data_IF_032395775815
#
_entry.id   IF_032395775815
#
_cell.length_a   1.000
_cell.length_b   1.000
_cell.length_c   1.000
_cell.angle_alpha   90.00
_cell.angle_beta   90.00
_cell.angle_gamma   90.00
#
_symmetry.space_group_name_H-M   'P 1'
#
loop_
_entity.id
_entity.type
_entity.pdbx_description
1 polymer ?
#
# COMPACT_ATOMS: atom_id res chain seq x y z
N UNK A 1 17.54 21.54 1.53
CA UNK A 1 18.49 21.16 1.08
C UNK A 1 18.61 19.72 0.71
N UNK A 2 18.44 19.40 -0.42
CA UNK A 2 17.49 18.50 -1.07
C UNK A 2 16.52 17.47 -0.32
N UNK A 3 15.38 17.82 -1.13
CA UNK A 3 14.46 16.84 -0.39
C UNK A 3 14.11 15.93 -2.12
N UNK A 4 14.92 14.86 -1.24
CA UNK A 4 14.90 13.69 -1.70
C UNK A 4 13.34 13.17 -2.36
N UNK A 5 13.46 12.53 -3.22
CA UNK A 5 11.57 12.15 -3.43
C UNK A 5 11.81 10.68 -2.71
N UNK A 6 12.23 10.46 -1.71
CA UNK A 6 11.35 9.44 -1.03
C UNK A 6 10.99 8.04 -1.72
N UNK A 7 11.49 7.55 -2.15
CA UNK A 7 11.20 5.99 -2.84
C UNK A 7 10.08 5.12 -2.24
N UNK A 8 9.35 6.21 -1.47
CA UNK A 8 8.13 5.75 -0.97
C UNK A 8 6.84 6.82 -0.73
N UNK A 9 5.79 6.23 -0.26
CA UNK A 9 4.64 7.32 0.05
C UNK A 9 3.38 6.68 1.22
N UNK A 10 3.48 7.09 2.12
CA UNK A 10 2.91 6.91 3.22
C UNK A 10 1.22 7.49 3.09
N UNK A 11 0.48 6.83 3.16
CA UNK A 11 -1.72 6.65 2.92
C UNK A 11 -2.06 6.15 3.83
N UNK A 12 -1.84 7.61 5.57
CA UNK A 12 -2.70 7.16 6.82
C UNK A 12 -3.76 6.99 6.46
N UNK A 13 -5.06 6.43 7.06
CA UNK A 13 -6.10 5.93 7.32
C UNK A 13 -7.14 7.25 7.33
N UNK A 14 -8.04 7.60 6.10
CA UNK A 14 -9.09 8.49 6.57
C UNK A 14 -9.20 8.82 7.98
N UNK A 15 -9.23 10.29 7.90
CA UNK A 15 -8.81 11.03 9.50
C UNK A 15 -7.93 10.77 10.76
N UNK A 16 -6.82 10.26 9.82
CA UNK A 16 -6.02 10.57 10.77
C UNK A 16 -4.75 11.03 10.22
N UNK A 17 -4.08 11.62 11.23
CA UNK A 17 -3.02 12.98 10.64
C UNK A 17 -1.88 11.92 10.33
N UNK A 18 -1.04 12.82 9.62
CA UNK A 18 0.24 12.58 8.99
C UNK A 18 1.27 11.83 10.47
N UNK A 19 1.80 11.22 10.57
CA UNK A 19 2.65 10.74 11.17
C UNK A 19 3.80 11.73 11.31
N UNK A 20 4.65 11.85 12.31
CA UNK A 20 6.15 12.85 12.08
C UNK A 20 7.33 12.24 11.72
N UNK A 21 6.91 10.60 11.97
CA UNK A 21 8.12 9.91 10.47
C UNK A 21 7.31 8.53 10.58
N UNK A 22 7.80 7.77 9.27
CA UNK A 22 7.79 6.41 8.80
C UNK A 22 8.18 5.48 10.21
N UNK A 23 9.60 5.93 10.98
CA UNK A 23 9.84 5.11 12.06
C UNK A 23 8.80 5.30 13.24
N UNK A 24 8.61 6.45 13.69
CA UNK A 24 7.67 6.54 14.53
C UNK A 24 6.37 6.06 14.51
N UNK A 25 5.68 5.89 13.05
CA UNK A 25 4.76 5.29 12.42
C UNK A 25 4.91 3.33 12.85
N UNK A 26 5.93 3.04 12.39
CA UNK A 26 5.86 1.39 12.40
C UNK A 26 6.34 1.45 14.21
N UNK A 27 7.26 1.76 14.58
CA UNK A 27 7.22 1.51 15.72
C UNK A 27 5.96 1.81 16.83
N UNK A 28 5.07 2.27 16.59
CA UNK A 28 3.41 2.11 16.77
C UNK A 28 2.95 1.31 16.29
N UNK A 29 3.38 0.89 15.16
CA UNK A 29 2.40 0.05 14.65
C UNK A 29 3.03 -1.40 15.12
N UNK A 30 4.38 -1.82 15.71
CA UNK A 30 5.10 -2.76 15.84
C UNK A 30 4.79 -3.22 17.77
N UNK A 31 4.95 -2.16 18.54
CA UNK A 31 4.12 -2.11 19.78
C UNK A 31 3.13 -2.63 19.94
N UNK A 32 2.06 -2.63 19.09
CA UNK A 32 0.44 -3.15 19.17
C UNK A 32 0.15 -4.79 18.48
N UNK A 33 1.37 -4.63 17.67
CA UNK A 33 1.07 -6.22 17.02
C UNK A 33 1.87 -7.39 17.97
N UNK A 34 2.90 -7.03 19.17
CA UNK A 34 3.78 -8.25 19.44
C UNK A 34 2.55 -9.00 20.90
N UNK A 35 1.10 -8.39 21.03
CA UNK A 35 0.18 -9.04 21.78
C UNK A 35 -0.33 -10.00 20.56
N UNK A 36 0.20 -11.15 19.73
CA UNK A 36 0.25 -11.89 19.22
C UNK A 36 -0.46 -12.10 18.00
N UNK A 37 -0.45 -10.82 16.82
CA UNK A 37 -1.02 -10.81 15.55
C UNK A 37 -0.38 -11.78 14.11
N UNK A 38 -1.16 -12.49 14.01
CA UNK A 38 -0.84 -13.58 13.07
C UNK A 38 -0.98 -13.21 11.74
N UNK A 39 -1.18 -11.64 11.35
CA UNK A 39 -1.29 -10.91 10.10
C UNK A 39 -0.87 -9.55 9.65
N UNK A 40 0.03 -9.19 9.38
CA UNK A 40 0.91 -7.96 9.92
C UNK A 40 0.47 -6.75 8.96
N UNK A 41 0.17 -7.55 7.94
CA UNK A 41 -0.53 -6.77 6.24
C UNK A 41 -0.72 -7.61 5.10
N UNK A 42 -1.34 -6.86 4.02
CA UNK A 42 -1.50 -7.60 2.83
C UNK A 42 -0.22 -6.92 1.82
N UNK A 43 0.85 -7.56 0.89
CA UNK A 43 1.57 -6.61 -0.04
C UNK A 43 0.90 -6.99 -1.52
N UNK A 44 0.34 -5.57 -2.12
CA UNK A 44 0.15 -5.94 -3.49
C UNK A 44 1.32 -5.25 -3.96
N UNK A 45 1.42 -6.39 -5.31
CA UNK A 45 2.40 -5.86 -6.37
C UNK A 45 1.92 -5.85 -7.56
N UNK A 46 1.96 -3.96 -7.85
CA UNK A 46 0.70 -3.42 -9.07
C UNK A 46 2.45 -3.44 -10.10
N UNK A 47 2.29 -4.43 -11.27
CA UNK A 47 3.21 -4.51 -12.34
C UNK A 47 2.54 -3.45 -13.63
N UNK A 48 3.66 -2.76 -14.06
CA UNK A 48 3.64 -1.73 -15.25
C UNK A 48 4.34 -1.64 -16.19
N UNK A 49 3.58 -1.41 -17.62
CA UNK A 49 4.85 -1.44 -18.48
C UNK A 49 6.29 -0.75 -18.42
N UNK A 50 7.11 -1.16 -18.65
CA UNK A 50 8.41 -1.19 -18.79
C UNK A 50 8.76 0.62 -18.98
N UNK A 51 8.01 0.62 -19.87
CA UNK A 51 8.42 2.46 -20.87
C UNK A 51 7.36 3.26 -20.03
N UNK A 52 6.23 3.01 -19.32
CA UNK A 52 5.69 3.88 -18.33
C UNK A 52 6.21 4.97 -17.78
N UNK A 53 6.10 5.90 -17.69
CA UNK A 53 7.17 7.31 -17.05
C UNK A 53 6.65 6.55 -15.22
N UNK A 54 7.91 6.81 -14.29
CA UNK A 54 8.06 6.73 -13.04
C UNK A 54 6.66 7.31 -12.37
N UNK A 55 6.44 8.57 -12.79
CA UNK A 55 5.32 9.33 -12.18
C UNK A 55 3.88 8.72 -12.50
N UNK A 56 3.92 8.39 -13.56
CA UNK A 56 2.79 8.27 -13.62
C UNK A 56 2.61 6.58 -12.69
N UNK A 57 3.05 5.63 -12.89
CA UNK A 57 2.63 4.41 -12.20
C UNK A 57 2.43 4.83 -11.04
N UNK A 58 3.04 5.60 -10.08
CA UNK A 58 3.03 6.01 -8.84
C UNK A 58 2.01 6.87 -8.27
N UNK A 59 1.45 7.74 -9.70
CA UNK A 59 -0.10 8.34 -9.83
C UNK A 59 -1.25 7.06 -9.86
N UNK A 60 -1.04 6.12 -10.83
CA UNK A 60 -2.09 5.43 -10.96
C UNK A 60 -2.35 4.48 -9.72
N UNK A 61 -1.39 4.05 -8.85
CA UNK A 61 -0.86 3.29 -7.26
C UNK A 61 -1.66 3.82 -6.62
N UNK A 62 -1.31 5.49 -6.77
CA UNK A 62 -1.47 6.84 -5.28
C UNK A 62 -3.52 6.77 -5.68
N UNK A 63 -3.90 6.53 -6.91
CA UNK A 63 -5.51 6.83 -7.62
C UNK A 63 -6.41 5.45 -6.95
N UNK A 64 -5.58 4.32 -7.11
CA UNK A 64 -6.49 2.89 -6.54
C UNK A 64 -6.27 3.29 -5.56
N UNK A 65 -5.13 3.31 -4.19
CA UNK A 65 -5.27 3.12 -3.10
C UNK A 65 -6.14 4.33 -2.44
N UNK A 66 -6.14 5.56 -2.87
CA UNK A 66 -7.38 6.72 -2.62
C UNK A 66 -9.12 6.14 -3.03
N UNK A 67 -8.96 5.41 -4.02
CA UNK A 67 -10.53 5.25 -4.92
C UNK A 67 -10.75 3.89 -4.13
N UNK A 68 -10.14 2.99 -3.19
CA UNK A 68 -10.59 1.35 -3.16
C UNK A 68 -10.16 1.37 -1.65
N UNK A 69 -8.93 1.57 -0.85
CA UNK A 69 -8.43 1.25 -0.10
C UNK A 69 -8.91 2.69 1.11
N UNK A 70 -8.55 3.94 0.61
CA UNK A 70 -9.15 4.73 1.96
C UNK A 70 -10.54 5.20 2.12
N UNK A 71 -11.62 4.78 1.26
CA UNK A 71 -12.52 4.32 1.84
C UNK A 71 -13.22 3.89 3.06
N UNK A 72 -11.79 2.32 2.97
CA UNK A 72 -12.40 1.41 3.70
C UNK A 72 -11.24 2.12 5.29
N UNK A 73 -10.54 3.11 5.20
CA UNK A 73 -9.51 3.35 6.28
C UNK A 73 -8.63 2.20 6.80
N UNK A 74 -8.16 2.19 5.35
CA UNK A 74 -7.16 1.49 5.63
C UNK A 74 -5.67 2.17 5.30
N UNK A 75 -4.71 2.06 6.20
CA UNK A 75 -3.64 3.10 6.49
C UNK A 75 -2.73 2.05 5.36
N UNK A 76 -1.80 2.64 3.91
CA UNK A 76 -1.40 2.26 2.77
C UNK A 76 0.34 2.75 3.13
N UNK A 77 1.61 2.13 2.42
CA UNK A 77 2.27 2.23 1.81
C UNK A 77 2.89 1.90 0.70
N UNK A 78 3.16 2.78 -0.09
CA UNK A 78 3.48 2.54 -1.73
C UNK A 78 4.70 2.70 -1.98
N UNK A 79 5.54 1.76 -2.46
CA UNK A 79 7.29 1.65 -2.58
C UNK A 79 7.23 1.07 -4.23
N UNK A 80 7.67 2.30 -4.58
CA UNK A 80 8.31 2.21 -6.18
C UNK A 80 9.31 1.49 -6.38
N UNK A 81 9.61 0.66 -7.50
CA UNK A 81 10.99 0.27 -7.49
C UNK A 81 10.86 0.20 -9.17
N UNK A 82 11.97 0.17 -9.73
CA UNK A 82 12.25 0.61 -10.99
C UNK A 82 13.81 -0.30 -11.68
N UNK A 83 13.87 -1.74 -12.57
CA UNK A 83 15.26 -2.27 -13.25
C UNK A 83 16.44 -1.67 -13.08
N UNK A 84 16.50 -0.45 -12.57
CA UNK A 84 17.59 0.79 -12.43
C UNK A 84 18.03 0.87 -11.09
N UNK A 85 17.17 -0.06 -10.03
CA UNK A 85 17.62 0.17 -8.62
C UNK A 85 18.10 -1.26 -8.47
N UNK A 86 19.66 -0.91 -8.15
CA UNK A 86 20.56 -2.09 -7.68
C UNK A 86 19.62 -3.48 -7.09
N UNK A 87 18.95 -3.55 -6.81
CA UNK A 87 18.07 -5.00 -6.04
C UNK A 87 17.36 -5.18 -6.34
N UNK A 88 17.02 -4.86 -8.15
CA UNK A 88 15.39 -5.85 -8.81
C UNK A 88 16.09 -5.55 -10.52
N UNK A 89 16.21 -6.68 -11.06
CA UNK A 89 15.90 -7.19 -12.41
C UNK A 89 14.55 -7.11 -12.72
N UNK A 90 13.78 -7.36 -11.96
CA UNK A 90 12.59 -7.36 -11.89
C UNK A 90 11.68 -6.01 -12.91
N UNK A 91 10.68 -5.95 -13.87
CA UNK A 91 9.77 -5.37 -14.43
C UNK A 91 9.63 -3.80 -13.46
N UNK A 92 9.56 -2.73 -13.83
CA UNK A 92 8.68 -1.89 -13.27
C UNK A 92 7.53 -1.56 -12.34
N UNK A 93 7.42 -1.85 -11.00
CA UNK A 93 6.07 -2.26 -10.21
C UNK A 93 6.34 -0.99 -9.06
N UNK A 94 5.09 -1.50 -8.39
CA UNK A 94 4.78 -0.30 -6.82
C UNK A 94 4.26 -1.50 -6.14
N UNK A 95 4.40 -1.82 -5.39
CA UNK A 95 4.22 -2.56 -3.91
C UNK A 95 3.40 -1.06 -2.96
N UNK A 96 1.97 -2.20 -2.56
CA UNK A 96 1.28 -1.36 -1.90
C UNK A 96 0.97 -2.33 -0.69
N UNK A 97 1.50 -1.76 0.51
CA UNK A 97 1.70 -2.55 1.65
C UNK A 97 0.31 -1.77 2.61
N UNK A 98 -0.37 -2.28 2.69
CA UNK A 98 -1.57 -1.83 3.58
C UNK A 98 -1.57 -3.11 5.25
N UNK A 99 -1.55 -2.26 5.97
CA UNK A 99 -1.45 -2.63 7.57
C UNK A 99 -2.46 -3.62 8.12
N UNK A 100 -2.82 -4.43 8.62
CA UNK A 100 -3.57 -5.26 9.54
C UNK A 100 -4.56 -4.63 10.38
N UNK A 101 -3.98 -3.88 10.83
CA UNK A 101 -4.44 -3.30 12.23
C UNK A 101 -5.20 -1.91 11.54
N UNK A 102 -6.89 -1.81 12.40
CA UNK A 102 -7.56 -0.47 12.47
C UNK A 102 -6.73 1.12 13.18
N UNK A 103 -6.43 1.67 11.84
CA UNK A 103 -5.39 2.78 12.19
C UNK A 103 -6.64 4.24 12.98
N UNK A 104 -6.78 4.59 13.89
CA UNK A 104 -7.31 5.32 14.45
C UNK A 104 -6.22 7.01 14.82
N UNK A 105 -6.55 8.16 14.92
CA UNK A 105 -6.49 9.01 15.83
C UNK A 105 -5.32 8.54 16.57
N UNK A 106 -5.68 7.55 17.89
CA UNK A 106 -5.01 7.52 19.25
C UNK A 106 -3.94 6.67 18.80
N UNK A 107 -3.29 5.83 17.54
CA UNK A 107 -2.48 5.03 17.06
C UNK A 107 -3.70 3.79 16.42
N UNK A 108 -2.92 2.28 16.41
CA UNK A 108 -3.08 1.30 16.32
C UNK A 108 -4.56 0.36 16.76
N UNK A 109 -5.35 -0.24 16.74
CA UNK A 109 -6.20 -0.88 17.32
C UNK A 109 -6.51 -2.14 16.90
N UNK A 110 -7.42 -3.09 16.87
CA UNK A 110 -7.68 -4.42 16.54
C UNK A 110 -7.62 -4.51 14.82
N UNK A 111 -7.63 -5.84 14.59
CA UNK A 111 -7.23 -6.29 13.11
C UNK A 111 -8.50 -5.69 12.43
N UNK A 112 -8.13 -5.04 11.02
CA UNK A 112 -9.26 -4.72 10.24
C UNK A 112 -10.39 -5.15 9.75
N UNK A 113 -11.90 -5.45 9.77
CA UNK A 113 -12.45 -6.40 9.00
C UNK A 113 -11.99 -6.91 8.05
N UNK A 114 -11.46 -6.13 6.66
CA UNK A 114 -10.79 -6.87 5.60
C UNK A 114 -9.81 -7.30 5.65
N UNK A 115 -9.34 -7.37 6.79
CA UNK A 115 -8.17 -8.95 7.10
C UNK A 115 -8.65 -9.96 7.81
N UNK A 116 -9.80 -10.53 7.50
CA UNK A 116 -10.56 -11.70 8.50
C UNK A 116 -10.73 -13.01 7.34
N UNK A 117 -10.58 -12.84 6.18
CA UNK A 117 -10.42 -13.73 5.29
C UNK A 117 -9.14 -14.38 5.46
N UNK A 118 -8.98 -15.98 4.83
CA UNK A 118 -8.18 -16.85 4.90
C UNK A 118 -6.77 -15.89 3.56
N UNK A 119 -5.65 -16.04 3.91
CA UNK A 119 -4.64 -15.50 3.27
C UNK A 119 -5.21 -15.36 1.42
N UNK A 120 -5.13 -16.81 1.19
CA UNK A 120 -5.55 -17.11 -0.31
C UNK A 120 -6.52 -16.03 -0.68
N UNK A 121 -7.75 -16.17 0.24
CA UNK A 121 -9.11 -15.19 -0.41
C UNK A 121 -8.98 -13.64 -0.53
N UNK A 122 -8.16 -13.32 0.39
CA UNK A 122 -7.65 -11.94 0.21
C UNK A 122 -6.97 -11.51 -0.78
N UNK A 123 -5.81 -12.56 -1.13
CA UNK A 123 -5.23 -12.54 -2.34
C UNK A 123 -6.06 -12.05 -3.67
N UNK A 124 -7.15 -13.52 -4.05
CA UNK A 124 -7.93 -13.53 -5.10
C UNK A 124 -8.84 -11.76 -5.25
N UNK A 125 -9.00 -11.29 -3.87
CA UNK A 125 -9.82 -10.34 -3.95
C UNK A 125 -9.30 -9.05 -4.17
N UNK A 126 -8.06 -8.29 -3.77
CA UNK A 126 -7.28 -7.24 -4.02
C UNK A 126 -6.72 -7.60 -5.77
N UNK A 127 -6.29 -8.81 -5.83
CA UNK A 127 -5.90 -8.70 -7.36
C UNK A 127 -7.30 -8.47 -8.46
N UNK A 128 -8.51 -9.09 -7.70
CA UNK A 128 -9.95 -8.56 -8.59
C UNK A 128 -9.86 -7.12 -8.20
N UNK A 129 -9.77 -6.33 -7.14
CA UNK A 129 -10.15 -5.19 -6.98
C UNK A 129 -9.06 -4.55 -8.05
N UNK A 130 -8.44 -4.47 -7.83
CA UNK A 130 -7.02 -3.68 -9.32
C UNK A 130 -7.40 -4.17 -10.60
N UNK A 131 -7.83 -5.33 -10.65
CA UNK A 131 -8.35 -5.70 -12.04
C UNK A 131 -9.48 -5.06 -12.81
N UNK A 132 -10.38 -4.68 -11.64
CA UNK A 132 -11.78 -4.30 -12.33
C UNK A 132 -11.17 -2.23 -12.18
N UNK A 133 -10.54 -1.61 -10.88
CA UNK A 133 -10.04 -0.32 -11.35
C UNK A 133 -9.43 -0.27 -12.51
N UNK A 134 -8.48 -0.78 -12.70
CA UNK A 134 -7.52 -0.69 -14.21
C UNK A 134 -8.57 -0.28 -15.21
N UNK A 135 -8.96 -1.49 -15.17
CA UNK A 135 -10.48 -1.92 -16.90
C UNK A 135 -11.10 -0.38 -16.42
N UNK A 136 -11.72 -0.48 -14.98
CA UNK A 136 -12.88 0.85 -15.26
C UNK A 136 -12.41 2.21 -15.59
N UNK A 137 -10.82 2.14 -15.81
CA UNK A 137 -10.33 3.27 -16.26
C UNK A 137 -9.36 3.29 -17.45
N UNK A 138 -9.35 1.92 -18.40
CA UNK A 138 -9.03 2.08 -19.55
C UNK A 138 -7.82 1.63 -19.39
N UNK A 139 -7.11 1.25 -18.72
CA UNK A 139 -5.78 1.09 -18.50
C UNK A 139 -5.53 -0.41 -18.67
N UNK A 140 -4.27 -0.30 -19.99
CA UNK A 140 -3.97 -1.79 -20.20
C UNK A 140 -3.37 -2.87 -18.78
N UNK A 141 -3.09 -3.86 -18.79
CA UNK A 141 -2.61 -4.77 -17.98
C UNK A 141 -0.90 -4.47 -18.65
N UNK A 142 -0.16 -3.94 -17.97
CA UNK A 142 1.63 -4.11 -18.00
C UNK A 142 2.07 -5.84 -17.66
#
# INVERSE_FOLDING_TARGET
>A
MADHCLGYRLIPADGVPDPDSLQAFFHTYDCQTVQGVTLLGALQTLRFDPDMPRWQMMHRAYLYVSAVLQPRKLSSILVQHMPSDARSAARPHVHIFTLSLEHRASGFGRVHPDFRDHPADMQLKYEAEWNAFRTAHGWSAG
#
